data_IF_145845557909
#
_entry.id   IF_145845557909
#
_cell.length_a   1.000
_cell.length_b   1.000
_cell.length_c   1.000
_cell.angle_alpha   90.00
_cell.angle_beta   90.00
_cell.angle_gamma   90.00
#
_symmetry.space_group_name_H-M   'P 1'
#
loop_
_entity.id
_entity.type
_entity.pdbx_description
1 polymer ?
#
# COMPACT_ATOMS: atom_id res chain seq x y z
N UNK A 1 7.44 -16.31 24.96
CA UNK A 1 6.17 -15.10 26.06
C UNK A 1 5.06 -15.05 25.56
N UNK A 2 3.81 -15.44 26.09
CA UNK A 2 2.76 -15.39 25.99
C UNK A 2 2.24 -13.37 25.33
N UNK A 3 1.50 -13.35 24.51
CA UNK A 3 1.04 -11.85 24.29
C UNK A 3 0.21 -11.58 24.99
N UNK A 4 0.26 -10.43 25.71
CA UNK A 4 -0.55 -9.54 26.74
C UNK A 4 -2.23 -9.34 26.17
N UNK A 5 -3.11 -9.30 26.57
CA UNK A 5 -4.38 -8.78 25.76
C UNK A 5 -3.98 -7.74 25.04
N UNK A 6 -3.84 -6.58 26.00
CA UNK A 6 -3.44 -5.20 25.47
C UNK A 6 -1.57 -5.28 25.11
N UNK A 7 -1.60 -4.66 23.49
CA UNK A 7 -0.25 -4.51 23.20
C UNK A 7 0.38 -3.30 24.29
N UNK A 8 1.37 -3.53 24.26
CA UNK A 8 2.21 -2.85 25.54
C UNK A 8 2.97 -1.66 24.67
N UNK A 9 3.29 -1.75 23.25
CA UNK A 9 4.02 -1.32 22.56
C UNK A 9 2.66 0.52 21.57
N UNK A 10 3.55 1.19 21.01
CA UNK A 10 3.06 2.35 21.06
C UNK A 10 2.10 2.45 19.39
N UNK A 11 1.10 2.50 19.03
CA UNK A 11 0.73 2.76 17.62
C UNK A 11 1.21 3.76 16.82
N UNK A 12 1.46 3.29 15.83
CA UNK A 12 2.38 4.47 14.87
C UNK A 12 1.11 4.67 13.84
N UNK A 13 0.35 3.87 13.68
CA UNK A 13 -0.51 4.20 12.21
C UNK A 13 -1.41 2.42 12.19
N UNK A 14 -2.68 2.95 11.53
CA UNK A 14 -3.21 2.13 11.62
C UNK A 14 -4.47 2.54 10.02
N UNK A 15 -4.81 1.91 9.50
CA UNK A 15 -5.43 1.88 8.09
C UNK A 15 -5.97 1.13 6.76
N UNK A 16 -5.30 1.16 5.57
CA UNK A 16 -5.87 0.50 4.73
C UNK A 16 -4.59 0.79 3.57
N UNK A 17 -3.92 -0.25 3.05
CA UNK A 17 -2.69 0.03 2.18
C UNK A 17 -3.06 -0.84 0.69
N UNK A 18 -3.10 -0.64 -0.02
CA UNK A 18 -3.06 -0.56 -1.58
C UNK A 18 -2.74 -0.54 -2.83
N UNK A 19 -2.15 -2.11 -3.15
CA UNK A 19 -1.12 -1.72 -4.33
C UNK A 19 -1.56 -2.83 -5.44
N UNK A 20 -1.34 -1.46 -6.55
CA UNK A 20 -1.73 -2.14 -8.05
C UNK A 20 -0.71 -1.63 -9.06
N UNK A 21 0.12 -3.14 -8.97
CA UNK A 21 1.19 -2.61 -10.07
C UNK A 21 1.00 -3.67 -11.41
N UNK A 22 1.18 -3.42 -12.36
CA UNK A 22 0.90 -4.09 -13.71
C UNK A 22 2.15 -3.95 -14.38
N UNK A 23 2.37 -4.92 -15.42
CA UNK A 23 3.52 -4.80 -16.09
C UNK A 23 3.27 -5.36 -17.84
N UNK A 24 3.29 -4.96 -18.98
CA UNK A 24 3.53 -5.82 -19.97
C UNK A 24 3.64 -7.25 -19.63
N UNK A 25 3.32 -8.14 -20.63
CA UNK A 25 3.55 -9.68 -20.26
C UNK A 25 5.32 -9.56 -20.42
N UNK A 26 6.30 -9.90 -20.06
CA UNK A 26 7.87 -10.33 -20.03
C UNK A 26 8.60 -8.92 -19.71
N UNK A 27 7.87 -8.28 -19.27
CA UNK A 27 8.50 -6.97 -19.34
C UNK A 27 9.45 -6.98 -17.83
N UNK A 28 10.32 -6.04 -17.17
CA UNK A 28 11.03 -5.62 -16.10
C UNK A 28 10.50 -4.72 -15.30
N UNK A 29 10.11 -3.57 -15.98
CA UNK A 29 9.61 -2.29 -15.71
C UNK A 29 8.22 -2.25 -15.14
N UNK A 30 7.55 -1.85 -14.32
CA UNK A 30 6.13 -1.81 -14.48
C UNK A 30 5.63 -0.47 -15.82
N UNK A 31 4.62 -1.10 -15.95
CA UNK A 31 3.86 -0.14 -16.72
C UNK A 31 3.29 0.72 -16.07
N UNK A 32 2.57 0.41 -15.00
CA UNK A 32 1.53 1.80 -13.96
C UNK A 32 1.86 0.23 -12.50
N UNK A 33 1.69 2.00 -11.85
CA UNK A 33 1.25 1.32 -10.38
C UNK A 33 0.82 2.71 -9.47
N UNK A 34 -0.19 2.05 -8.91
CA UNK A 34 -0.54 2.68 -7.45
C UNK A 34 -0.67 1.90 -6.37
N UNK A 35 0.07 2.76 -5.40
CA UNK A 35 -0.04 2.19 -4.28
C UNK A 35 -0.42 3.38 -3.17
N UNK A 36 -1.67 3.26 -2.13
CA UNK A 36 -2.58 4.13 -1.41
C UNK A 36 -2.79 3.73 -0.41
N UNK A 37 -2.44 4.72 0.48
CA UNK A 37 -3.21 4.73 1.67
C UNK A 37 -4.20 5.13 2.42
N UNK A 38 -5.05 4.88 2.72
CA UNK A 38 -6.35 5.54 3.18
C UNK A 38 -5.77 5.15 4.85
N UNK A 39 -5.25 6.41 5.25
CA UNK A 39 -4.88 5.55 7.28
C UNK A 39 -6.02 6.40 8.10
N UNK A 40 -6.70 5.79 8.97
CA UNK A 40 -7.65 6.39 10.05
C UNK A 40 -7.03 6.44 11.20
N UNK A 41 -5.70 6.54 11.36
CA UNK A 41 -4.87 6.97 11.99
C UNK A 41 -3.56 7.22 11.86
N UNK A 42 -2.65 8.31 12.38
CA UNK A 42 -1.57 8.71 12.40
C UNK A 42 -1.31 9.68 13.34
N UNK A 43 0.40 10.27 13.60
CA UNK A 43 0.31 11.32 13.68
C UNK A 43 -0.28 13.13 12.99
N UNK A 44 -0.11 12.22 11.77
CA UNK A 44 -0.72 13.38 10.99
C UNK A 44 -2.53 13.81 10.76
N UNK A 45 -3.13 12.37 11.83
CA UNK A 45 -4.28 12.51 11.46
C UNK A 45 -4.74 11.60 10.58
N UNK A 46 -6.05 11.89 9.96
CA UNK A 46 -6.40 11.19 9.05
C UNK A 46 -6.23 11.41 7.38
N UNK A 47 -6.35 10.64 6.32
CA UNK A 47 -6.21 10.70 5.03
C UNK A 47 -5.90 9.73 4.45
N UNK A 48 -5.89 9.98 3.20
CA UNK A 48 -5.80 9.54 1.69
C UNK A 48 -4.50 9.98 1.10
N UNK A 49 -3.29 9.06 0.78
CA UNK A 49 -2.80 9.15 -0.19
C UNK A 49 -2.45 8.24 -1.37
N UNK A 50 -1.49 8.86 -2.27
CA UNK A 50 -1.72 7.68 -3.30
C UNK A 50 -0.15 8.35 -4.11
N UNK A 51 0.36 7.28 -4.25
CA UNK A 51 1.99 7.72 -5.60
C UNK A 51 1.16 6.48 -6.79
N UNK A 52 0.90 7.68 -7.83
CA UNK A 52 0.66 7.28 -9.17
C UNK A 52 1.84 7.05 -9.82
N UNK A 53 1.95 6.15 -10.61
CA UNK A 53 2.71 6.26 -11.74
C UNK A 53 2.47 5.17 -12.85
N UNK A 54 2.21 6.19 -14.13
CA UNK A 54 2.15 5.66 -14.92
C UNK A 54 3.07 6.07 -16.04
N UNK A 55 4.10 4.79 -16.94
CA UNK A 55 4.65 5.13 -18.00
C UNK A 55 4.22 4.74 -19.38
N UNK A 56 3.10 4.76 -19.46
CA UNK A 56 2.30 3.92 -20.89
C UNK A 56 2.27 5.80 -21.79
N UNK A 57 2.37 5.83 -22.44
CA UNK A 57 2.14 7.02 -23.74
C UNK A 57 2.32 8.09 -23.07
N UNK A 58 1.52 8.61 -22.35
CA UNK A 58 1.55 9.67 -21.40
C UNK A 58 1.82 10.31 -19.87
N UNK A 59 3.22 10.04 -19.26
CA UNK A 59 3.49 9.98 -18.46
C UNK A 59 3.17 10.27 -17.48
N UNK A 60 2.32 10.06 -16.18
CA UNK A 60 2.05 10.80 -15.06
C UNK A 60 3.03 10.16 -13.95
N UNK A 61 3.51 10.93 -12.76
CA UNK A 61 3.89 10.82 -11.65
C UNK A 61 3.78 11.56 -10.34
N UNK A 62 3.04 11.41 -9.19
CA UNK A 62 2.22 12.33 -8.64
C UNK A 62 2.50 11.39 -7.37
N UNK A 63 2.16 12.08 -6.18
CA UNK A 63 1.49 11.62 -4.67
C UNK A 63 0.48 12.82 -5.07
N UNK A 64 -1.11 11.74 -5.14
CA UNK A 64 -2.08 12.44 -4.86
C UNK A 64 -2.37 12.30 -3.35
N UNK A 65 -2.99 13.31 -2.96
CA UNK A 65 -3.50 13.35 -1.37
C UNK A 65 -4.88 14.18 -1.32
N UNK A 66 -5.49 13.92 -0.27
CA UNK A 66 -6.80 14.87 0.18
C UNK A 66 -5.84 15.75 1.51
N UNK A 67 -4.80 15.35 2.44
CA UNK A 67 -4.48 15.43 3.38
C UNK A 67 -2.74 16.00 3.37
N UNK A 68 -2.11 17.16 2.92
CA UNK A 68 -0.60 16.98 2.81
C UNK A 68 0.40 16.31 3.85
N UNK A 69 -0.21 16.92 5.15
CA UNK A 69 0.47 16.41 6.88
C UNK A 69 0.67 14.82 6.44
N UNK A 70 -0.61 14.40 5.58
CA UNK A 70 -0.19 12.46 5.81
C UNK A 70 0.54 12.37 4.57
N UNK A 71 0.32 12.66 3.45
CA UNK A 71 1.77 12.87 2.24
C UNK A 71 2.67 13.01 2.98
N UNK A 72 3.44 13.78 3.54
CA UNK A 72 4.17 13.69 4.19
C UNK A 72 4.95 13.13 5.40
N UNK A 73 3.81 12.71 6.12
CA UNK A 73 3.67 11.31 6.92
C UNK A 73 4.12 10.03 6.16
N UNK A 74 3.90 9.65 5.21
CA UNK A 74 3.62 8.56 4.53
C UNK A 74 5.16 8.21 4.02
N UNK A 75 5.62 9.52 3.22
CA UNK A 75 6.72 10.11 2.42
C UNK A 75 7.78 9.66 3.50
N UNK A 76 7.50 9.98 4.74
CA UNK A 76 8.63 9.68 5.85
C UNK A 76 9.13 8.25 6.28
N UNK A 77 7.67 7.59 6.46
CA UNK A 77 7.29 6.11 6.70
C UNK A 77 8.28 4.90 5.81
N UNK A 78 8.02 5.44 4.28
CA UNK A 78 8.43 4.89 3.33
C UNK A 78 9.61 4.76 2.57
N UNK A 79 10.18 6.11 3.58
CA UNK A 79 12.00 6.90 2.90
C UNK A 79 12.78 5.50 2.79
N UNK A 80 13.66 5.52 2.19
CA UNK A 80 14.70 4.30 2.09
C UNK A 80 14.27 2.73 1.65
N UNK A 81 13.05 3.01 1.52
CA UNK A 81 12.42 1.54 0.75
C UNK A 81 12.91 1.08 -0.89
N UNK A 82 13.31 2.61 -1.50
CA UNK A 82 13.52 2.20 -2.79
C UNK A 82 12.62 2.64 -4.01
N UNK A 83 12.59 2.92 -5.41
CA UNK A 83 11.89 2.51 -6.07
C UNK A 83 11.28 4.09 -6.45
N UNK A 84 10.15 4.21 -6.05
CA UNK A 84 9.00 5.34 -6.44
C UNK A 84 9.34 6.05 -4.91
N UNK A 85 9.21 5.55 -3.72
CA UNK A 85 9.29 6.24 -2.30
C UNK A 85 10.27 7.61 -2.47
N UNK A 86 11.47 6.82 -3.15
CA UNK A 86 12.65 7.39 -2.74
C UNK A 86 12.62 8.93 -3.80
N UNK A 87 11.80 8.66 -4.49
CA UNK A 87 11.64 10.07 -6.32
C UNK A 87 11.18 10.99 -5.43
N UNK A 88 11.91 12.36 -6.16
CA UNK A 88 10.80 13.53 -6.00
C UNK A 88 10.02 13.51 -6.16
N UNK A 89 8.90 13.24 -6.19
CA UNK A 89 7.64 13.61 -7.04
C UNK A 89 6.59 14.75 -6.31
N UNK A 90 6.27 15.60 -7.40
CA UNK A 90 4.93 16.76 -6.93
C UNK A 90 4.25 15.84 -6.31
N UNK A 91 3.36 16.56 -5.03
CA UNK A 91 1.92 15.83 -4.40
C UNK A 91 1.16 17.08 -5.03
N UNK A 92 0.04 16.67 -4.97
CA UNK A 92 -1.25 17.10 -5.67
C UNK A 92 -2.72 16.77 -4.79
N UNK A 93 -3.54 17.91 -4.74
CA UNK A 93 -4.69 17.92 -4.15
C UNK A 93 -5.54 16.78 -5.18
N UNK A 94 -6.34 15.88 -4.38
CA UNK A 94 -6.73 14.67 -4.79
C UNK A 94 -8.41 14.39 -4.11
N UNK A 95 -9.01 14.03 -4.82
CA UNK A 95 -10.73 13.30 -4.36
C UNK A 95 -10.22 12.23 -4.35
N UNK A 96 -10.73 11.29 -3.41
CA UNK A 96 -10.88 9.92 -3.27
C UNK A 96 -12.25 9.06 -3.27
N UNK A 97 -13.01 8.64 -4.34
CA UNK A 97 -14.04 7.35 -4.03
C UNK A 97 -13.52 6.03 -4.36
N UNK A 98 -14.37 5.33 -3.48
CA UNK A 98 -14.14 3.67 -3.00
C UNK A 98 -15.31 3.43 -3.88
N UNK A 99 -14.96 2.21 -4.69
CA UNK A 99 -16.08 1.83 -5.74
C UNK A 99 -16.30 0.60 -4.96
N UNK A 100 -17.20 -0.78 -5.85
CA UNK A 100 -17.02 -1.74 -5.87
C UNK A 100 -16.99 -2.50 -4.70
N UNK A 101 -17.23 -3.83 -4.42
CA UNK A 101 -17.11 -5.03 -3.18
C UNK A 101 -15.65 -5.16 -3.13
N UNK A 102 -15.53 -5.70 -1.59
CA UNK A 102 -13.91 -5.79 -0.90
C UNK A 102 -13.75 -7.65 -1.37
N UNK A 103 -14.93 -8.38 -1.92
CA UNK A 103 -15.42 -9.34 -1.75
C UNK A 103 -15.17 -9.98 -3.42
N UNK A 104 -15.24 -9.17 -4.23
CA UNK A 104 -15.27 -9.06 -5.52
C UNK A 104 -14.12 -8.73 -6.49
N UNK A 105 -14.60 -7.36 -6.66
CA UNK A 105 -14.02 -6.13 -7.33
C UNK A 105 -14.12 -4.97 -6.79
N UNK A 106 -13.07 -4.84 -5.77
CA UNK A 106 -12.93 -2.97 -5.26
C UNK A 106 -12.10 -2.32 -6.20
N UNK A 107 -12.47 -1.10 -6.58
CA UNK A 107 -12.06 -0.08 -6.95
C UNK A 107 -11.70 1.15 -6.43
N UNK A 108 -10.69 2.04 -6.65
CA UNK A 108 -10.34 3.75 -6.31
C UNK A 108 -10.65 4.49 -7.41
N UNK A 109 -11.08 5.27 -7.12
CA UNK A 109 -10.80 6.73 -7.95
C UNK A 109 -10.27 7.50 -7.24
N UNK A 110 -9.33 8.15 -8.28
CA UNK A 110 -8.25 9.25 -7.66
C UNK A 110 -8.37 10.09 -8.67
N UNK A 111 -9.02 11.48 -8.16
CA UNK A 111 -9.68 12.76 -9.02
C UNK A 111 -8.61 13.90 -8.14
N UNK A 112 -7.96 14.18 -9.68
CA UNK A 112 -7.06 15.85 -9.32
C UNK A 112 -8.00 16.82 -9.91
N UNK A 113 -7.20 18.03 -10.18
CA UNK A 113 -8.23 19.11 -10.83
C UNK A 113 -8.10 18.52 -12.49
N UNK A 114 -7.13 17.92 -12.62
CA UNK A 114 -6.91 17.83 -14.57
C UNK A 114 -7.11 16.32 -14.68
N UNK A 115 -6.91 15.56 -13.85
CA UNK A 115 -6.83 13.93 -14.22
C UNK A 115 -7.75 13.05 -13.63
N UNK A 116 -7.86 12.18 -13.90
CA UNK A 116 -9.20 10.90 -13.13
C UNK A 116 -8.05 9.53 -13.37
N UNK A 117 -7.42 8.88 -12.35
CA UNK A 117 -7.26 7.17 -12.32
C UNK A 117 -8.31 6.42 -11.12
N UNK A 118 -8.19 5.14 -11.73
CA UNK A 118 -9.20 4.47 -11.33
C UNK A 118 -8.24 3.37 -11.67
N UNK A 119 -8.07 3.20 -10.20
CA UNK A 119 -7.73 1.38 -9.84
C UNK A 119 -8.39 0.90 -9.58
N UNK A 120 -8.22 -1.11 -9.64
CA UNK A 120 -9.35 -1.95 -9.57
C UNK A 120 -8.50 -3.04 -9.54
N UNK A 121 -8.88 -4.01 -8.41
CA UNK A 121 -8.66 -5.98 -8.39
C UNK A 121 -9.37 -6.37 -9.03
N UNK A 122 -9.28 -7.50 -9.34
CA UNK A 122 -10.20 -8.93 -9.41
C UNK A 122 -9.73 -9.65 -9.15
N UNK A 123 -10.11 -11.17 -9.23
CA UNK A 123 -9.92 -12.69 -9.20
C UNK A 123 -9.28 -12.94 -7.92
N UNK A 124 -10.02 -12.20 -6.73
CA UNK A 124 -9.56 -11.81 -5.41
C UNK A 124 -9.33 -13.73 -4.22
N UNK A 125 -8.13 -13.67 -3.73
CA UNK A 125 -7.84 -15.27 -3.33
C UNK A 125 -8.48 -15.02 -1.24
N UNK A 126 -8.85 -15.74 -1.07
CA UNK A 126 -8.82 -15.85 0.01
C UNK A 126 -8.14 -15.25 1.31
N UNK A 127 -8.15 -14.12 2.32
CA UNK A 127 -7.99 -13.74 2.88
C UNK A 127 -6.44 -14.02 4.00
N UNK A 128 -5.08 -13.68 3.73
CA UNK A 128 -4.33 -14.03 4.74
C UNK A 128 -4.08 -13.02 5.90
N UNK A 129 -4.37 -13.43 6.86
CA UNK A 129 -3.73 -13.11 8.46
C UNK A 129 -2.04 -12.50 8.34
N UNK A 130 -1.87 -11.41 8.34
CA UNK A 130 -0.53 -11.30 8.94
C UNK A 130 -0.74 -11.25 10.36
N UNK A 131 -0.26 -11.96 11.03
CA UNK A 131 0.10 -11.95 12.82
C UNK A 131 2.01 -11.91 13.11
N UNK A 132 2.50 -10.58 13.34
CA UNK A 132 3.84 -11.03 13.35
C UNK A 132 4.46 -9.62 14.43
N UNK A 133 4.90 -10.35 15.40
CA UNK A 133 5.84 -9.52 16.37
C UNK A 133 6.90 -9.42 16.08
N UNK A 134 7.68 -7.90 16.53
CA UNK A 134 8.72 -7.40 16.13
C UNK A 134 9.81 -8.30 16.69
N UNK A 135 10.63 -9.24 15.83
CA UNK A 135 11.12 -8.45 14.39
C UNK A 135 10.89 -9.48 13.36
N UNK A 136 9.73 -10.11 13.62
CA UNK A 136 9.02 -11.37 12.33
C UNK A 136 9.08 -10.48 11.12
N UNK A 137 8.28 -9.42 11.08
CA UNK A 137 7.97 -8.59 9.74
C UNK A 137 8.97 -7.82 9.47
N UNK A 138 8.79 -6.57 10.56
CA UNK A 138 9.92 -5.51 10.54
C UNK A 138 10.16 -5.60 11.89
N UNK A 139 11.88 -4.77 12.31
CA UNK A 139 12.59 -4.72 13.00
C UNK A 139 12.31 -3.79 14.14
N UNK A 140 12.20 -4.35 15.46
CA UNK A 140 11.05 -3.10 16.28
C UNK A 140 9.56 -2.74 16.31
N UNK A 141 9.16 -3.67 14.85
CA UNK A 141 7.86 -3.22 15.17
C UNK A 141 7.05 -4.66 14.86
N UNK A 142 5.23 -4.31 16.03
CA UNK A 142 4.98 -5.35 15.81
C UNK A 142 3.59 -5.16 14.41
N UNK A 143 3.07 -5.99 13.56
CA UNK A 143 2.44 -5.66 12.85
C UNK A 143 1.26 -6.78 12.72
N UNK A 144 0.06 -6.13 12.02
CA UNK A 144 -1.54 -6.66 11.95
C UNK A 144 -1.53 -6.29 10.58
N UNK A 145 -2.01 -7.50 9.63
CA UNK A 145 -2.68 -7.09 8.50
C UNK A 145 -3.64 -7.88 8.15
N UNK A 146 -5.13 -7.41 7.18
CA UNK A 146 -6.10 -8.80 6.68
C UNK A 146 -5.44 -7.99 5.06
N UNK A 147 -4.86 -9.25 4.57
CA UNK A 147 -3.95 -9.38 3.32
C UNK A 147 -4.96 -10.08 2.43
N UNK A 148 -5.64 -9.23 0.82
CA UNK A 148 -6.04 -9.53 0.05
C UNK A 148 -5.36 -9.81 -1.53
N UNK A 149 -4.88 -10.80 -1.67
CA UNK A 149 -4.03 -10.61 -2.99
C UNK A 149 -5.32 -10.54 -4.21
N UNK A 150 -4.46 -10.00 -5.29
CA UNK A 150 -5.78 -9.79 -6.54
C UNK A 150 -4.68 -10.98 -7.62
N UNK A 151 -5.58 -11.65 -8.63
CA UNK A 151 -5.03 -12.17 -9.80
C UNK A 151 -5.19 -11.48 -11.18
N UNK A 152 -6.13 -10.65 -10.75
CA UNK A 152 -6.37 -9.57 -11.95
C UNK A 152 -6.56 -7.76 -11.46
N UNK A 153 -5.91 -6.86 -12.37
CA UNK A 153 -5.79 -5.76 -11.86
C UNK A 153 -6.28 -5.05 -13.05
N UNK A 154 -7.08 -3.49 -13.10
CA UNK A 154 -6.47 -2.72 -13.85
C UNK A 154 -6.33 -1.28 -13.66
N UNK A 155 -5.79 -0.48 -14.58
CA UNK A 155 -5.36 0.57 -13.93
C UNK A 155 -6.17 1.51 -15.36
N UNK A 156 -6.82 2.57 -15.20
CA UNK A 156 -7.52 3.56 -16.15
C UNK A 156 -7.09 4.74 -15.88
N UNK A 157 -6.61 5.34 -16.87
CA UNK A 157 -6.08 6.88 -16.87
C UNK A 157 -6.86 7.72 -17.75
N UNK A 158 -7.32 8.93 -17.12
CA UNK A 158 -8.20 9.63 -18.33
C UNK A 158 -9.15 8.94 -19.10
N UNK A 159 -9.73 7.60 -18.71
CA UNK A 159 -10.82 6.82 -19.68
C UNK A 159 -9.93 5.89 -20.71
N UNK A 160 -8.35 5.84 -20.65
CA UNK A 160 -7.68 5.15 -21.46
C UNK A 160 -7.20 4.13 -20.31
N UNK A 161 -7.65 2.74 -20.87
CA UNK A 161 -6.86 1.91 -19.81
C UNK A 161 -5.53 1.43 -20.67
N UNK A 162 -4.61 1.41 -19.24
CA UNK A 162 -3.29 1.33 -19.20
C UNK A 162 -3.09 -0.09 -19.27
N UNK A 163 -2.39 -0.98 -20.35
CA UNK A 163 -1.99 -2.15 -20.70
C UNK A 163 -1.35 -2.80 -19.94
N UNK A 164 -1.31 -3.67 -19.39
CA UNK A 164 -0.74 -4.69 -17.96
C UNK A 164 -1.43 -5.59 -17.24
N UNK A 165 -0.77 -6.97 -16.26
CA UNK A 165 -1.13 -7.44 -15.56
C UNK A 165 -0.21 -7.53 -14.64
N UNK A 166 -0.41 -8.16 -13.47
CA UNK A 166 -0.19 -8.43 -12.11
C UNK A 166 0.69 -9.73 -12.27
N UNK A 167 2.17 -9.38 -11.59
CA UNK A 167 3.12 -10.50 -11.81
C UNK A 167 3.32 -11.13 -10.05
N UNK A 168 4.02 -12.45 -9.96
CA UNK A 168 4.85 -12.68 -9.41
C UNK A 168 5.71 -11.99 -8.97
N UNK A 169 5.56 -11.75 -7.19
CA UNK A 169 6.93 -10.76 -6.15
C UNK A 169 7.39 -11.97 -5.17
N UNK A 170 8.25 -11.87 -5.23
CA UNK A 170 8.67 -12.46 -4.20
C UNK A 170 9.56 -12.21 -2.64
N UNK A 171 9.14 -10.52 -2.50
CA UNK A 171 9.04 -9.41 -1.37
C UNK A 171 8.81 -10.52 -0.21
N UNK A 172 7.48 -10.97 -0.36
CA UNK A 172 6.48 -11.40 0.82
C UNK A 172 7.02 -12.96 1.01
N UNK A 173 7.78 -13.75 0.26
CA UNK A 173 8.44 -14.75 0.99
C UNK A 173 9.24 -14.76 1.76
N UNK A 174 9.34 -14.12 2.69
CA UNK A 174 10.13 -14.18 3.68
C UNK A 174 9.09 -14.14 5.06
N UNK A 175 7.78 -13.49 4.57
CA UNK A 175 7.11 -13.19 5.64
C UNK A 175 5.49 -13.89 5.43
N UNK A 176 5.46 -14.63 4.38
CA UNK A 176 4.19 -15.33 4.04
C UNK A 176 4.45 -16.51 3.28
N UNK A 177 5.75 -17.20 3.00
CA UNK A 177 5.61 -18.41 2.25
C UNK A 177 5.40 -18.15 0.62
N UNK A 178 6.44 -18.24 0.12
CA UNK A 178 6.65 -18.49 -1.76
C UNK A 178 5.69 -16.64 -2.35
N UNK A 179 5.67 -16.54 -3.57
CA UNK A 179 5.47 -15.72 -4.19
C UNK A 179 3.63 -15.29 -4.05
N UNK A 180 3.95 -13.93 -4.34
CA UNK A 180 2.12 -13.45 -4.25
C UNK A 180 2.50 -12.50 -5.73
N UNK A 181 1.12 -12.41 -5.70
CA UNK A 181 0.73 -11.07 -6.87
C UNK A 181 1.33 -9.74 -6.44
N UNK A 182 1.48 -8.94 -7.45
CA UNK A 182 2.30 -7.43 -7.21
C UNK A 182 1.23 -6.43 -6.92
N UNK A 183 -0.24 -7.17 -7.10
CA UNK A 183 -1.32 -6.33 -6.04
C UNK A 183 -2.15 -7.30 -5.09
N UNK A 184 -1.76 -6.02 -4.41
CA UNK A 184 -2.86 -6.99 -2.99
C UNK A 184 -3.35 -5.51 -2.20
N UNK A 185 -4.42 -5.90 -1.38
CA UNK A 185 -4.91 -4.99 -0.37
C UNK A 185 -4.60 -4.96 1.36
N UNK A 186 -4.65 -5.09 2.21
CA UNK A 186 -4.95 -4.67 3.36
C UNK A 186 -5.78 -3.79 3.69
N UNK A 187 -7.15 -4.49 4.22
CA UNK A 187 -8.27 -3.81 4.66
C UNK A 187 -7.80 -3.11 6.43
N UNK A 188 -6.97 -3.55 6.84
CA UNK A 188 -6.50 -3.62 8.41
C UNK A 188 -5.09 -3.48 8.51
N UNK A 189 -3.36 -2.73 8.27
CA UNK A 189 -2.70 -2.98 8.85
C UNK A 189 -2.71 -1.99 9.37
N UNK A 190 -2.37 -2.21 10.73
CA UNK A 190 -1.85 -1.52 11.95
C UNK A 190 -0.12 -2.12 12.14
N UNK A 191 0.56 -0.58 12.40
CA UNK A 191 1.80 -1.08 13.08
C UNK A 191 2.06 -0.44 14.03
N UNK A 192 2.62 -0.92 14.99
CA UNK A 192 2.96 -0.50 16.83
C UNK A 192 4.41 -0.86 16.83
N UNK A 193 4.99 0.11 17.53
CA UNK A 193 6.11 0.39 17.50
C UNK A 193 6.34 -0.63 19.21
N UNK A 194 7.42 -1.62 19.30
CA UNK A 194 7.40 -2.67 19.95
C UNK A 194 8.18 -2.16 21.31
N UNK A 195 7.59 -2.22 22.42
CA UNK A 195 8.39 -1.77 23.73
C UNK A 195 10.08 -2.75 23.16
N UNK A 196 10.75 -1.65 23.06
CA UNK A 196 12.19 -2.40 23.53
C UNK A 196 12.03 -3.34 24.99
N UNK A 197 12.48 -4.51 25.25
CA UNK A 197 12.71 -4.94 26.23
C UNK A 197 14.61 -4.51 26.51
N UNK A 198 15.04 -3.69 26.62
CA UNK A 198 16.40 -3.60 27.52
C UNK A 198 16.18 -4.52 28.11
N UNK A 199 17.47 -5.20 27.80
CA UNK A 199 18.21 -6.13 29.02
C UNK A 199 18.66 -5.56 29.96
N UNK A 200 18.63 -5.93 31.61
CA UNK A 200 19.23 -5.40 32.66
C UNK A 200 20.53 -4.57 32.19
N UNK A 201 20.92 -3.70 31.93
CA UNK A 201 22.36 -3.07 31.64
C UNK A 201 23.14 -4.11 32.82
N UNK A 202 23.60 -4.95 32.31
CA UNK A 202 25.09 -5.58 33.06
C UNK A 202 26.06 -4.65 32.54
#
# INVERSE_FOLDING_TARGET
>A
MDRPIVNPGRLHWTGQHWINYIRLPNAVENTAMVSLWHTHYSSAGEGTVAYVLIEHESPYRRICTDNPEMAAFIQDWMSGRGGMYDTELEVVSAAFTRTGSVLEAPAWTIETADELVIARWGGLQPPELLEAPGPGFRDGWDVFSSLFFARSAQIIFNGHMIPGEPYPVDVWKPSLGGERSSCVFALSETFIQAVRQDGPDE
#
